data_IF_121957345560
#
_entry.id   IF_121957345560
#
_cell.length_a   1.000
_cell.length_b   1.000
_cell.length_c   1.000
_cell.angle_alpha   90.00
_cell.angle_beta   90.00
_cell.angle_gamma   90.00
#
_symmetry.space_group_name_H-M   'P 1'
#
loop_
_entity.id
_entity.type
_entity.pdbx_description
1 polymer ?
#
# COMPACT_ATOMS: atom_id res chain seq x y z
N UNK A 1 15.40 -4.09 18.62
CA UNK A 1 14.71 -3.70 18.10
C UNK A 1 15.42 -2.75 16.96
N UNK A 2 14.91 -3.44 15.47
CA UNK A 2 15.36 -2.31 14.66
C UNK A 2 14.19 -0.98 14.35
N UNK A 3 15.41 -0.04 13.72
CA UNK A 3 14.50 0.91 13.73
C UNK A 3 13.88 1.54 12.29
N UNK A 4 12.31 1.04 12.80
CA UNK A 4 11.71 1.19 11.85
C UNK A 4 11.25 2.51 10.78
N UNK A 5 12.17 3.65 11.31
CA UNK A 5 12.35 4.63 10.61
C UNK A 5 13.36 4.19 8.91
N UNK A 6 13.66 3.68 9.07
CA UNK A 6 14.31 3.12 7.90
C UNK A 6 14.09 2.21 6.92
N UNK A 7 12.97 1.39 7.23
CA UNK A 7 11.91 0.42 6.42
C UNK A 7 11.10 1.52 5.07
N UNK A 8 11.04 1.07 3.80
CA UNK A 8 10.19 1.34 2.78
C UNK A 8 8.67 1.61 3.43
N UNK A 9 8.18 2.77 3.25
CA UNK A 9 6.92 3.05 3.92
C UNK A 9 5.78 2.06 3.75
N UNK A 10 6.05 1.29 3.13
CA UNK A 10 4.49 -0.26 3.18
C UNK A 10 5.23 -1.20 3.88
N UNK A 11 6.17 -1.48 4.48
CA UNK A 11 6.90 -2.02 5.87
C UNK A 11 6.26 -1.39 6.42
N UNK A 12 6.10 -0.23 7.17
CA UNK A 12 5.97 0.30 8.35
C UNK A 12 4.73 0.32 8.75
N UNK A 13 4.91 -0.60 10.11
CA UNK A 13 3.19 -0.97 10.52
C UNK A 13 2.74 0.62 11.01
N UNK A 14 1.19 0.53 11.05
CA UNK A 14 0.29 1.72 11.37
C UNK A 14 0.74 2.64 12.79
N UNK A 15 1.20 3.64 12.28
CA UNK A 15 0.92 4.50 13.44
C UNK A 15 -0.22 5.55 13.74
N UNK A 16 -0.92 4.77 14.80
CA UNK A 16 -1.80 5.62 15.22
C UNK A 16 -2.03 7.09 15.46
N UNK A 17 -2.41 8.18 14.34
CA UNK A 17 -2.75 9.29 14.10
C UNK A 17 -4.12 9.57 14.50
N UNK A 18 -4.02 10.27 16.00
CA UNK A 18 -5.13 10.53 16.64
C UNK A 18 -5.80 11.93 16.16
N UNK A 19 -4.92 11.82 14.75
CA UNK A 19 -5.51 13.75 14.60
C UNK A 19 -6.87 14.08 14.27
N UNK A 20 -7.31 12.40 13.52
CA UNK A 20 -9.05 13.01 12.91
C UNK A 20 -10.08 13.42 13.90
N UNK A 21 -9.97 13.01 15.18
CA UNK A 21 -10.66 13.15 16.60
C UNK A 21 -11.02 14.44 16.88
N UNK A 22 -10.03 15.45 16.49
CA UNK A 22 -10.19 16.81 16.91
C UNK A 22 -11.01 17.73 15.83
N UNK A 23 -11.14 17.33 14.86
CA UNK A 23 -11.67 17.81 13.34
C UNK A 23 -13.58 17.50 13.65
N UNK A 24 -13.62 16.14 13.70
CA UNK A 24 -14.91 15.41 14.06
C UNK A 24 -16.08 16.16 15.18
N UNK A 25 -14.95 16.25 16.57
CA UNK A 25 -15.74 16.43 17.46
C UNK A 25 -16.07 18.80 17.45
N UNK A 26 -15.43 19.31 16.51
CA UNK A 26 -15.35 20.20 16.67
C UNK A 26 -17.09 20.53 15.41
N UNK A 27 -17.15 19.79 14.85
CA UNK A 27 -18.32 19.64 13.59
C UNK A 27 -19.34 19.39 14.25
N UNK A 28 -19.77 18.36 15.18
CA UNK A 28 -20.46 18.13 16.33
C UNK A 28 -21.21 19.19 16.99
N UNK A 29 -20.03 19.65 17.49
CA UNK A 29 -20.58 20.91 18.69
C UNK A 29 -21.68 22.14 17.91
N UNK A 30 -21.26 22.42 16.27
CA UNK A 30 -22.01 23.18 15.66
C UNK A 30 -23.28 22.67 15.13
N UNK A 31 -23.34 21.28 15.00
CA UNK A 31 -24.87 20.56 14.55
C UNK A 31 -25.62 20.16 15.40
N UNK A 32 -25.47 20.36 16.80
CA UNK A 32 -26.27 20.09 17.45
C UNK A 32 -27.19 20.95 18.29
N UNK A 33 -26.90 22.45 17.61
CA UNK A 33 -27.30 23.79 17.84
C UNK A 33 -28.74 24.14 16.61
N UNK A 34 -28.79 22.72 15.67
CA UNK A 34 -30.19 23.75 14.48
C UNK A 34 -30.80 22.65 14.51
N UNK A 35 -30.85 20.89 15.41
CA UNK A 35 -32.28 20.56 15.59
C UNK A 35 -32.52 19.81 16.43
N UNK A 36 -33.48 20.24 17.21
CA UNK A 36 -33.85 19.68 18.65
C UNK A 36 -34.20 17.75 18.26
N UNK A 37 -35.07 17.85 17.59
CA UNK A 37 -35.60 16.08 17.78
C UNK A 37 -34.97 15.02 17.01
N UNK A 38 -33.50 15.22 16.92
CA UNK A 38 -32.51 14.47 16.43
C UNK A 38 -31.47 14.03 17.77
N UNK A 39 -31.62 15.30 18.75
CA UNK A 39 -30.43 15.00 19.71
C UNK A 39 -30.44 13.66 20.62
N UNK A 40 -31.51 12.66 20.75
CA UNK A 40 -31.27 11.62 21.28
C UNK A 40 -30.34 10.35 20.65
N UNK A 41 -31.44 10.28 19.26
CA UNK A 41 -30.77 9.55 18.64
C UNK A 41 -29.91 9.28 17.23
N UNK A 42 -29.43 10.29 17.47
CA UNK A 42 -28.63 10.65 16.37
C UNK A 42 -26.71 10.45 16.98
N UNK A 43 -26.92 10.74 18.10
CA UNK A 43 -25.42 10.42 19.23
C UNK A 43 -25.48 8.94 18.90
N UNK A 44 -26.71 7.91 19.30
CA UNK A 44 -26.61 6.80 19.51
C UNK A 44 -26.35 6.04 18.20
N UNK A 45 -26.87 6.32 17.20
CA UNK A 45 -26.35 5.67 15.91
C UNK A 45 -24.89 6.32 14.97
N UNK A 46 -24.47 7.58 15.66
CA UNK A 46 -22.99 7.95 15.11
C UNK A 46 -21.88 6.93 16.40
N UNK A 47 -22.28 7.14 17.80
CA UNK A 47 -21.37 6.21 18.17
C UNK A 47 -21.56 5.13 17.94
N UNK A 48 -22.60 4.45 17.49
CA UNK A 48 -21.97 3.03 16.97
C UNK A 48 -21.19 2.42 15.47
N UNK A 49 -22.05 3.71 14.78
CA UNK A 49 -21.01 3.60 13.68
C UNK A 49 -19.61 4.02 13.70
N UNK A 50 -19.18 4.72 14.79
CA UNK A 50 -17.78 5.12 15.38
C UNK A 50 -17.19 3.57 15.68
N UNK A 51 -18.35 3.35 16.51
CA UNK A 51 -17.58 1.72 17.12
C UNK A 51 -17.30 0.82 16.02
N UNK A 52 -18.31 0.24 14.89
CA UNK A 52 -18.04 -0.37 14.27
C UNK A 52 -17.07 0.26 13.03
N UNK A 53 -16.52 1.56 12.53
CA UNK A 53 -15.70 2.13 11.77
C UNK A 53 -14.30 1.96 12.64
N UNK A 54 -14.16 1.88 13.89
CA UNK A 54 -13.10 1.98 14.87
C UNK A 54 -12.23 0.28 14.96
N UNK A 55 -13.67 -0.47 14.77
CA UNK A 55 -13.03 -1.87 14.92
C UNK A 55 -12.57 -2.61 13.98
N UNK A 56 -13.35 -1.85 12.35
CA UNK A 56 -12.50 -2.71 11.29
C UNK A 56 -11.23 -2.37 11.12
N UNK A 57 -11.01 -0.35 11.39
CA UNK A 57 -9.83 -0.15 11.37
C UNK A 57 -8.59 -0.58 12.15
N UNK A 58 -8.87 -0.98 13.22
CA UNK A 58 -8.07 -2.09 14.59
C UNK A 58 -7.91 -3.78 13.68
N UNK A 59 -8.71 -4.12 13.17
CA UNK A 59 -8.69 -5.31 12.34
C UNK A 59 -8.08 -4.83 11.21
N UNK A 60 -7.93 -4.28 10.64
CA UNK A 60 -7.32 -3.88 9.45
C UNK A 60 -5.74 -3.78 9.57
N UNK A 61 -5.39 -3.27 10.67
CA UNK A 61 -4.07 -2.89 10.90
C UNK A 61 -3.38 -3.97 11.93
N UNK A 62 -4.17 -4.80 12.11
CA UNK A 62 -3.91 -6.14 13.41
C UNK A 62 -3.37 -7.41 12.02
N UNK A 63 -4.09 -6.89 11.21
CA UNK A 63 -3.87 -7.71 9.73
C UNK A 63 -2.98 -7.62 8.61
N UNK A 64 -2.60 -6.45 8.82
CA UNK A 64 -1.61 -5.27 7.91
C UNK A 64 -0.31 -6.16 8.50
N UNK A 65 -0.08 -5.49 9.96
CA UNK A 65 1.51 -5.91 10.58
C UNK A 65 1.71 -7.46 10.70
N UNK A 66 0.68 -8.32 10.59
CA UNK A 66 0.75 -9.48 10.77
C UNK A 66 1.19 -10.18 9.46
N UNK A 67 1.10 -9.48 8.20
CA UNK A 67 1.46 -9.53 7.02
C UNK A 67 2.86 -8.98 6.57
N UNK A 68 2.85 -7.64 7.30
CA UNK A 68 4.44 -7.39 7.64
C UNK A 68 5.11 -8.31 7.86
N UNK A 69 5.05 -9.01 9.20
CA UNK A 69 5.83 -10.08 10.10
C UNK A 69 6.19 -11.02 9.01
N UNK A 70 5.22 -11.87 8.58
CA UNK A 70 5.13 -12.87 7.84
C UNK A 70 5.98 -12.56 6.02
N UNK A 71 6.14 -11.59 5.85
CA UNK A 71 6.69 -10.95 4.22
C UNK A 71 8.00 -10.95 5.01
N UNK A 72 8.28 -10.41 6.29
CA UNK A 72 9.92 -10.35 6.70
C UNK A 72 10.85 -11.97 6.94
N UNK A 73 9.46 -12.65 6.86
CA UNK A 73 10.12 -14.30 7.36
C UNK A 73 9.97 -14.67 6.36
N UNK A 74 9.87 -14.40 5.32
CA UNK A 74 9.55 -15.00 3.68
C UNK A 74 8.52 -15.87 3.75
N UNK A 75 6.98 -15.98 4.81
CA UNK A 75 6.53 -16.82 4.57
C UNK A 75 5.09 -16.12 3.52
N UNK A 76 5.32 -16.86 2.24
CA UNK A 76 4.59 -16.34 1.21
C UNK A 76 3.11 -16.35 1.09
N UNK A 77 2.45 -17.32 0.81
CA UNK A 77 1.31 -17.74 1.27
C UNK A 77 0.52 -17.42 2.79
N UNK A 78 1.38 -17.59 3.63
CA UNK A 78 0.35 -17.18 4.99
C UNK A 78 0.13 -15.65 5.13
N UNK A 79 1.68 -14.86 4.07
CA UNK A 79 1.44 -13.49 3.70
C UNK A 79 0.48 -12.75 3.04
N UNK A 80 0.26 -13.79 1.81
CA UNK A 80 -1.19 -13.11 1.35
C UNK A 80 -2.24 -13.90 1.64
N UNK A 81 -2.56 -14.50 2.47
CA UNK A 81 -3.50 -14.93 3.53
C UNK A 81 -4.30 -14.04 4.51
N UNK A 82 -2.90 -13.11 4.95
CA UNK A 82 -3.38 -12.06 5.40
C UNK A 82 -3.33 -11.03 4.71
N UNK A 83 -3.10 -10.59 3.90
CA UNK A 83 -3.21 -9.43 3.25
C UNK A 83 -4.38 -9.39 2.68
N UNK A 84 -5.20 -10.47 1.81
CA UNK A 84 -6.65 -11.16 1.77
C UNK A 84 -7.57 -10.71 2.83
N UNK A 85 -7.55 -10.45 4.01
CA UNK A 85 -8.30 -10.12 5.13
C UNK A 85 -8.22 -8.75 5.07
N UNK A 86 -6.47 -7.78 4.67
CA UNK A 86 -6.52 -6.02 4.68
C UNK A 86 -7.89 -6.23 3.44
N UNK A 87 -7.19 -6.69 2.37
CA UNK A 87 -8.03 -6.27 0.98
C UNK A 87 -9.74 -6.16 1.24
N UNK A 88 -10.47 -7.38 2.11
CA UNK A 88 -11.48 -7.30 2.52
C UNK A 88 -11.99 -6.74 3.13
N UNK A 89 -11.15 -5.56 3.97
CA UNK A 89 -11.80 -4.56 4.72
C UNK A 89 -11.65 -2.78 3.93
N UNK A 90 -10.43 -2.85 3.12
CA UNK A 90 -9.69 -2.09 2.38
C UNK A 90 -9.58 -2.39 1.15
N UNK A 91 -10.30 -2.77 0.37
CA UNK A 91 -9.57 -3.40 -1.34
C UNK A 91 -8.54 -1.98 -2.00
N UNK A 92 -8.71 -1.11 -1.77
CA UNK A 92 -7.34 0.04 -2.65
C UNK A 92 -6.05 0.29 -1.19
N UNK A 93 -6.10 -0.61 -0.19
CA UNK A 93 -4.71 -0.42 0.52
C UNK A 93 -3.77 -0.54 -0.05
N UNK A 94 -3.24 0.62 -0.38
CA UNK A 94 -1.71 0.73 -0.92
C UNK A 94 -0.59 -0.17 -0.66
N UNK A 95 -0.37 -0.30 0.92
CA UNK A 95 0.44 -1.21 1.60
C UNK A 95 0.39 -2.77 1.17
N UNK A 96 -0.80 -3.34 1.47
CA UNK A 96 -1.63 -4.33 1.25
C UNK A 96 -0.99 -4.78 -0.23
N UNK A 97 -1.55 -4.31 -1.04
CA UNK A 97 -1.13 -3.91 -2.53
C UNK A 97 -0.16 -4.34 -2.85
N UNK A 98 0.41 -3.15 -2.63
CA UNK A 98 2.45 -3.41 -2.63
C UNK A 98 3.16 -4.29 -2.06
N UNK A 99 2.81 -5.06 -0.79
CA UNK A 99 3.37 -6.43 -0.22
C UNK A 99 2.53 -7.70 -0.97
N UNK A 100 1.62 -7.57 -1.65
CA UNK A 100 0.94 -8.68 -2.11
C UNK A 100 1.70 -8.71 -3.32
N UNK A 101 1.97 -7.99 -4.37
CA UNK A 101 2.64 -7.53 -5.21
C UNK A 101 4.38 -8.17 -5.11
N UNK A 102 4.70 -7.43 -4.57
CA UNK A 102 6.40 -8.01 -3.74
C UNK A 102 6.29 -9.44 -3.86
N UNK A 103 5.29 -10.15 -2.82
CA UNK A 103 5.54 -11.68 -2.86
C UNK A 103 5.28 -12.48 -4.27
N UNK A 104 4.30 -11.67 -4.93
CA UNK A 104 4.08 -12.54 -6.53
C UNK A 104 5.47 -12.30 -7.40
N UNK A 105 6.13 -11.49 -7.12
CA UNK A 105 7.36 -11.09 -7.61
C UNK A 105 8.31 -12.09 -7.35
N UNK A 106 8.25 -12.36 -5.88
CA UNK A 106 9.35 -13.87 -5.88
C UNK A 106 9.31 -14.65 -6.41
N UNK A 107 7.69 -14.98 -6.43
CA UNK A 107 7.01 -16.24 -6.55
C UNK A 107 7.45 -16.07 -8.35
N UNK A 108 7.95 -15.13 -9.21
CA UNK A 108 8.14 -14.81 -10.79
C UNK A 108 7.01 -14.93 -11.22
N UNK A 109 6.06 -14.42 -10.35
CA UNK A 109 4.79 -14.04 -10.92
C UNK A 109 4.43 -12.60 -11.58
N UNK A 110 5.01 -12.43 -12.50
CA UNK A 110 5.32 -11.03 -12.75
C UNK A 110 4.01 -10.70 -13.64
N UNK A 111 2.97 -11.07 -14.28
CA UNK A 111 2.02 -10.81 -15.01
C UNK A 111 1.32 -10.12 -13.92
N UNK A 112 1.04 -11.01 -12.70
CA UNK A 112 0.65 -10.33 -11.23
C UNK A 112 0.76 -9.22 -10.66
N UNK A 113 2.44 -9.09 -10.79
CA UNK A 113 2.99 -7.94 -10.27
C UNK A 113 2.92 -6.80 -10.61
N UNK A 114 2.54 -6.66 -12.17
CA UNK A 114 2.43 -5.56 -12.94
C UNK A 114 0.93 -5.25 -12.64
N UNK A 115 -0.04 -6.76 -12.86
CA UNK A 115 -1.52 -5.89 -12.56
C UNK A 115 -1.77 -5.23 -11.29
N UNK A 116 -1.12 -6.02 -10.09
CA UNK A 116 -1.23 -5.20 -8.49
C UNK A 116 -0.66 -4.15 -8.55
N UNK A 117 0.41 -3.88 -8.89
CA UNK A 117 1.19 -2.51 -8.93
C UNK A 117 0.31 -1.33 -9.68
N UNK A 118 -0.63 -1.90 -10.89
CA UNK A 118 -1.21 -0.94 -11.86
C UNK A 118 -2.42 -0.76 -11.44
N UNK A 119 -3.10 -1.29 -10.02
CA UNK A 119 -4.26 -0.33 -9.38
C UNK A 119 -4.05 -0.01 -8.30
N UNK A 120 -2.37 1.01 -8.21
CA UNK A 120 -1.84 1.90 -7.23
C UNK A 120 -1.47 3.12 -8.43
N UNK A 121 -2.27 4.18 -7.33
CA UNK A 121 -1.61 5.43 -7.90
C UNK A 121 -0.47 5.75 -8.42
N UNK A 122 -0.15 6.40 -9.34
CA UNK A 122 1.13 6.64 -9.78
C UNK A 122 2.71 7.33 -9.14
N UNK A 123 1.63 8.21 -8.41
CA UNK A 123 2.63 9.10 -7.78
C UNK A 123 3.22 8.37 -6.49
N UNK A 124 2.23 7.24 -6.00
CA UNK A 124 3.06 6.38 -4.91
C UNK A 124 3.95 5.74 -5.38
N UNK A 125 4.16 4.98 -6.94
CA UNK A 125 4.79 4.42 -7.40
C UNK A 125 5.89 4.76 -7.84
N UNK A 126 5.90 5.98 -8.53
CA UNK A 126 7.08 6.82 -9.12
C UNK A 126 7.85 7.34 -7.85
N UNK A 127 7.56 7.52 -6.56
CA UNK A 127 8.08 8.28 -5.36
C UNK A 127 8.79 6.92 -4.42
N UNK A 128 8.68 5.57 -5.10
CA UNK A 128 8.84 4.43 -4.29
C UNK A 128 10.12 3.81 -5.28
N UNK A 129 11.11 3.94 -5.71
CA UNK A 129 12.42 3.43 -6.64
C UNK A 129 12.45 2.07 -6.39
N UNK A 130 12.24 1.65 -5.61
CA UNK A 130 12.23 -0.21 -5.39
C UNK A 130 11.18 -0.51 -6.16
N UNK A 131 10.32 0.01 -5.72
CA UNK A 131 8.91 -0.47 -6.66
C UNK A 131 8.63 -0.23 -8.12
N UNK A 132 9.08 0.89 -8.55
CA UNK A 132 9.94 1.36 -9.61
C UNK A 132 10.67 0.10 -10.74
N UNK A 133 11.76 -0.20 -9.98
CA UNK A 133 12.47 -1.25 -10.47
C UNK A 133 12.11 -2.34 -10.64
N UNK A 134 10.99 -2.88 -9.37
CA UNK A 134 10.34 -4.24 -9.53
C UNK A 134 9.52 -4.57 -10.83
N UNK A 135 8.84 -3.47 -10.87
CA UNK A 135 7.52 -2.78 -12.05
C UNK A 135 8.27 -3.07 -13.41
N UNK A 136 9.51 -2.08 -13.29
CA UNK A 136 10.07 -2.59 -14.89
C UNK A 136 10.71 -3.65 -15.10
N UNK A 137 11.32 -4.49 -13.79
CA UNK A 137 12.04 -5.58 -14.19
C UNK A 137 10.61 -6.66 -14.60
N UNK A 138 10.05 -6.57 -13.85
CA UNK A 138 8.56 -7.29 -14.32
C UNK A 138 7.91 -7.21 -15.48
N UNK A 139 8.07 -5.82 -16.18
CA UNK A 139 7.78 -5.48 -17.34
C UNK A 139 8.82 -6.41 -18.30
N UNK A 140 9.98 -6.34 -18.26
CA UNK A 140 11.33 -6.94 -18.96
C UNK A 140 10.68 -8.53 -18.76
N UNK A 141 10.76 -8.86 -17.89
CA UNK A 141 10.89 -10.34 -17.75
C UNK A 141 9.35 -11.08 -18.23
N UNK A 142 7.99 -10.26 -18.57
CA UNK A 142 6.99 -10.30 -19.54
C UNK A 142 7.34 -9.92 -21.18
N UNK A 143 8.87 -9.55 -21.52
CA UNK A 143 8.73 -8.92 -22.56
C UNK A 143 8.19 -7.99 -23.19
N UNK A 144 7.39 -7.10 -22.03
CA UNK A 144 6.78 -5.88 -22.26
C UNK A 144 8.05 -4.67 -22.12
N UNK A 145 8.93 -4.57 -23.55
CA UNK A 145 10.35 -3.85 -23.55
C UNK A 145 9.84 -2.52 -23.48
N UNK A 146 8.44 -1.98 -24.47
CA UNK A 146 8.24 -0.68 -24.27
C UNK A 146 8.13 -0.05 -22.82
N UNK A 147 7.03 -0.81 -21.84
CA UNK A 147 7.25 -0.27 -20.73
C UNK A 147 8.22 -0.15 -20.10
N UNK A 148 9.02 -1.45 -19.91
CA UNK A 148 10.74 -1.79 -19.17
C UNK A 148 11.23 -0.46 -19.76
N UNK A 149 11.56 0.10 -20.44
CA UNK A 149 12.24 1.20 -20.84
C UNK A 149 12.02 2.45 -20.41
N UNK A 150 10.71 2.88 -20.34
CA UNK A 150 10.39 4.41 -20.24
C UNK A 150 10.65 4.14 -18.32
N UNK A 151 10.26 3.10 -17.57
CA UNK A 151 10.83 3.29 -16.34
C UNK A 151 12.27 2.71 -16.17
N UNK A 152 12.91 2.22 -16.91
CA UNK A 152 14.39 2.21 -16.83
C UNK A 152 15.32 3.67 -17.32
N UNK A 153 14.70 4.28 -18.40
CA UNK A 153 15.36 5.36 -18.68
C UNK A 153 14.74 6.40 -17.70
N UNK A 154 13.63 6.60 -16.63
CA UNK A 154 13.49 7.72 -15.75
C UNK A 154 14.24 7.66 -14.41
N UNK A 155 14.66 5.54 -14.46
CA UNK A 155 15.53 5.36 -13.28
C UNK A 155 17.14 5.27 -13.08
N UNK A 156 17.23 5.57 -14.45
CA UNK A 156 18.53 5.93 -14.68
C UNK A 156 19.24 7.21 -14.65
N UNK A 157 18.53 8.30 -15.09
CA UNK A 157 18.13 9.71 -14.48
C UNK A 157 18.42 9.65 -13.04
N UNK A 158 18.29 8.91 -12.03
CA UNK A 158 18.19 8.62 -10.41
C UNK A 158 19.38 8.34 -10.35
N UNK A 159 19.95 7.32 -10.78
CA UNK A 159 21.06 5.91 -10.48
C UNK A 159 22.17 6.00 -11.76
N UNK A 160 22.45 7.24 -12.48
CA UNK A 160 23.30 6.96 -13.74
C UNK A 160 24.51 6.22 -13.58
N UNK A 161 24.79 5.70 -12.37
CA UNK A 161 25.64 4.38 -12.70
C UNK A 161 25.42 3.33 -12.11
N UNK A 162 23.99 3.09 -12.40
CA UNK A 162 23.52 1.41 -12.03
C UNK A 162 23.75 0.46 -13.37
N UNK A 163 24.65 0.24 -13.59
CA UNK A 163 24.98 -1.27 -14.60
C UNK A 163 23.70 -2.25 -14.76
N UNK A 164 23.13 -1.83 -13.68
CA UNK A 164 21.67 -3.41 -13.74
C UNK A 164 20.96 -2.30 -14.98
N UNK A 165 20.32 -1.34 -14.49
CA UNK A 165 19.72 -0.64 -15.29
C UNK A 165 19.95 -0.20 -16.85
N UNK A 166 21.37 0.03 -16.81
CA UNK A 166 22.34 0.16 -18.40
C UNK A 166 22.15 -1.03 -19.17
N UNK A 167 22.21 -2.14 -18.68
CA UNK A 167 22.14 -3.50 -19.05
C UNK A 167 20.69 -4.06 -19.78
N UNK A 168 19.71 -3.03 -18.70
CA UNK A 168 18.23 -4.00 -18.62
C UNK A 168 17.82 -2.90 -20.04
N UNK A 169 18.05 -1.52 -19.93
CA UNK A 169 18.05 -0.64 -21.45
C UNK A 169 18.42 -1.26 -22.21
N UNK A 170 19.37 -2.05 -22.78
CA UNK A 170 20.33 -2.70 -24.00
C UNK A 170 19.35 -3.76 -24.09
N UNK A 171 19.01 -4.34 -23.08
CA UNK A 171 18.09 -5.90 -23.07
C UNK A 171 16.60 -5.23 -23.69
N UNK A 172 15.79 -3.93 -23.40
CA UNK A 172 15.07 -3.81 -23.99
C UNK A 172 14.59 -3.13 -25.50
N UNK A 173 16.10 -3.15 -26.07
CA UNK A 173 16.45 -2.13 -27.01
C UNK A 173 16.74 -3.21 -28.59
N UNK A 174 16.39 -4.64 -28.03
CA UNK A 174 16.97 -5.89 -29.00
C UNK A 174 15.61 -6.63 -29.34
#
# INVERSE_FOLDING_TARGET
>A
MENNRNKPFYLQGNKNTGKSLIMAGIFLTVLALAVPFFILVAPILIVYGVIVVRKGKSELNTFLDEAIELYEKNEGVKCLAKLEKVLELDKDNTKAIIISALVKYKEEEYTETIKLLGRISKDVVSNALDIQLKLADSYLKTKDYKNAEVIYKELLKLQPKSEFIKKALQQCSL
#
